data_IF_490092089674
#
_entry.id   IF_490092089674
#
_cell.length_a   1.000
_cell.length_b   1.000
_cell.length_c   1.000
_cell.angle_alpha   90.00
_cell.angle_beta   90.00
_cell.angle_gamma   90.00
#
_symmetry.space_group_name_H-M   'P 1'
#
loop_
_entity.id
_entity.type
_entity.pdbx_description
1 polymer ?
#
# COMPACT_ATOMS: atom_id res chain seq x y z
N UNK A 1 -12.22 8.82 -37.78
CA UNK A 1 -11.34 9.69 -38.30
C UNK A 1 -11.38 9.59 -39.93
N UNK A 2 -11.34 8.11 -40.36
CA UNK A 2 -10.60 8.08 -42.20
C UNK A 2 -11.90 8.25 -42.56
N UNK A 3 -13.29 7.55 -42.80
CA UNK A 3 -14.17 7.81 -43.08
C UNK A 3 -14.76 9.26 -42.98
N UNK A 4 -14.69 10.46 -42.50
CA UNK A 4 -14.89 11.58 -42.30
C UNK A 4 -14.10 12.44 -43.11
N UNK A 5 -12.92 12.15 -42.90
CA UNK A 5 -12.05 12.90 -44.05
C UNK A 5 -11.68 12.11 -45.49
N UNK A 6 -12.25 11.51 -45.79
CA UNK A 6 -12.17 10.52 -47.24
C UNK A 6 -10.43 10.41 -47.35
N UNK A 7 -9.75 10.37 -46.57
CA UNK A 7 -7.96 10.16 -46.66
C UNK A 7 -7.93 8.61 -46.43
N UNK A 8 -7.87 7.53 -47.67
CA UNK A 8 -6.86 6.68 -47.56
C UNK A 8 -5.51 6.90 -47.50
N UNK A 9 -5.43 6.39 -46.09
CA UNK A 9 -3.73 6.64 -46.14
C UNK A 9 -3.32 6.85 -44.79
N UNK A 10 -2.10 6.54 -44.05
CA UNK A 10 -1.96 6.50 -42.90
C UNK A 10 -1.70 8.53 -42.27
N UNK A 11 -2.60 9.18 -41.28
CA UNK A 11 -2.35 10.49 -40.88
C UNK A 11 -1.18 10.55 -40.21
N UNK A 12 -0.94 9.62 -39.41
CA UNK A 12 0.19 9.60 -38.32
C UNK A 12 0.90 8.19 -37.95
N UNK A 13 2.33 8.17 -38.11
CA UNK A 13 3.65 7.68 -37.74
C UNK A 13 4.39 7.68 -36.05
N UNK A 14 3.88 6.97 -35.53
CA UNK A 14 4.63 6.44 -33.82
C UNK A 14 5.91 5.70 -34.33
N UNK A 15 6.86 6.12 -33.60
CA UNK A 15 7.95 5.52 -33.37
C UNK A 15 8.88 5.51 -32.16
N UNK A 16 8.60 4.45 -31.50
CA UNK A 16 9.68 4.29 -30.53
C UNK A 16 11.29 4.56 -30.11
N UNK A 17 11.63 5.23 -29.72
CA UNK A 17 13.14 5.46 -29.40
C UNK A 17 13.61 4.48 -28.07
N UNK A 18 15.21 3.74 -28.21
CA UNK A 18 15.36 3.39 -26.65
C UNK A 18 15.42 4.23 -25.53
N UNK A 19 16.12 4.96 -25.82
CA UNK A 19 16.42 6.46 -25.31
C UNK A 19 16.12 8.08 -25.97
N UNK A 20 15.47 9.14 -25.34
CA UNK A 20 15.12 10.51 -25.82
C UNK A 20 16.46 10.99 -26.92
N UNK A 21 17.65 10.67 -26.12
CA UNK A 21 19.21 11.30 -26.33
C UNK A 21 18.91 10.88 -27.72
N UNK A 22 18.63 9.69 -27.97
CA UNK A 22 19.18 8.66 -29.62
C UNK A 22 18.19 9.44 -30.55
N UNK A 23 17.07 9.39 -30.04
CA UNK A 23 15.95 10.19 -30.72
C UNK A 23 15.70 11.41 -31.17
N UNK A 24 16.61 12.82 -30.45
CA UNK A 24 16.94 13.85 -30.69
C UNK A 24 17.94 13.86 -32.22
N UNK A 25 18.97 12.61 -31.69
CA UNK A 25 20.29 12.76 -32.72
C UNK A 25 19.54 12.23 -34.14
N UNK A 26 18.68 11.39 -34.16
CA UNK A 26 18.53 10.46 -35.47
C UNK A 26 16.98 10.87 -35.74
N UNK A 27 16.64 12.01 -35.40
CA UNK A 27 15.63 12.27 -35.63
C UNK A 27 15.66 12.90 -37.14
N UNK A 28 16.24 13.83 -37.89
CA UNK A 28 16.21 14.40 -38.56
C UNK A 28 16.82 13.09 -39.69
N UNK A 29 17.77 12.74 -39.38
CA UNK A 29 17.80 11.23 -40.51
C UNK A 29 16.58 10.23 -40.45
N UNK A 30 15.57 9.88 -39.40
CA UNK A 30 14.91 9.61 -39.44
C UNK A 30 13.70 9.67 -40.59
N UNK A 31 13.82 11.15 -40.67
CA UNK A 31 12.82 12.10 -41.72
C UNK A 31 13.50 12.02 -42.48
N UNK A 32 14.29 12.10 -43.04
CA UNK A 32 15.24 12.01 -44.19
C UNK A 32 14.83 10.54 -45.33
N UNK A 33 15.22 9.62 -44.10
CA UNK A 33 14.50 8.43 -44.82
C UNK A 33 13.19 7.78 -45.26
N UNK A 34 12.20 8.20 -44.01
CA UNK A 34 10.71 8.37 -44.50
C UNK A 34 10.20 9.17 -45.67
N UNK A 35 10.89 10.22 -46.11
CA UNK A 35 10.78 11.01 -46.99
C UNK A 35 11.47 10.67 -48.79
N UNK A 36 12.24 9.69 -48.16
CA UNK A 36 12.77 9.44 -49.31
C UNK A 36 12.12 7.94 -50.25
N UNK A 37 11.77 7.08 -48.75
CA UNK A 37 11.55 5.49 -48.76
C UNK A 37 9.38 5.82 -49.33
N UNK A 38 8.92 6.90 -49.08
CA UNK A 38 7.78 7.17 -49.27
C UNK A 38 6.94 7.89 -49.97
N UNK A 39 5.87 7.98 -50.72
CA UNK A 39 5.73 9.76 -50.85
C UNK A 39 4.82 10.24 -49.91
N UNK A 40 5.13 10.59 -48.91
CA UNK A 40 4.26 10.87 -48.04
C UNK A 40 5.13 12.06 -47.57
N UNK A 41 4.97 13.53 -47.32
CA UNK A 41 5.77 14.51 -46.57
C UNK A 41 5.23 14.74 -45.14
N UNK A 42 6.14 14.81 -44.53
CA UNK A 42 6.26 14.78 -43.25
C UNK A 42 5.93 16.65 -42.46
N UNK A 43 4.59 17.21 -42.56
CA UNK A 43 4.49 18.06 -42.19
C UNK A 43 5.22 18.74 -40.71
N UNK A 44 4.77 17.43 -39.94
CA UNK A 44 5.55 18.23 -38.51
C UNK A 44 5.44 17.10 -37.94
N UNK A 45 6.47 16.92 -37.33
CA UNK A 45 7.30 15.67 -36.28
C UNK A 45 7.27 16.48 -34.77
N UNK A 46 7.14 15.53 -33.80
CA UNK A 46 6.72 16.05 -32.25
C UNK A 46 7.48 15.18 -31.82
N UNK A 47 9.00 15.55 -30.94
CA UNK A 47 9.61 14.89 -30.44
C UNK A 47 9.35 15.11 -28.77
N UNK A 48 8.48 13.54 -28.42
CA UNK A 48 7.90 13.87 -26.85
C UNK A 48 9.26 13.39 -25.93
N UNK A 49 9.44 14.11 -25.01
CA UNK A 49 10.07 13.42 -24.13
C UNK A 49 9.01 12.97 -22.61
N UNK A 50 9.26 11.71 -22.55
CA UNK A 50 8.67 11.07 -21.53
C UNK A 50 8.71 11.57 -19.81
N UNK A 51 9.94 12.13 -19.84
CA UNK A 51 10.43 12.46 -18.74
C UNK A 51 9.50 14.01 -18.24
N UNK A 52 9.44 14.71 -19.52
CA UNK A 52 8.89 16.71 -19.31
C UNK A 52 7.25 16.21 -19.71
N UNK A 53 6.56 15.05 -20.53
CA UNK A 53 5.39 15.17 -20.56
C UNK A 53 4.95 15.31 -19.43
N UNK A 54 3.99 16.23 -19.25
CA UNK A 54 2.77 16.87 -18.04
C UNK A 54 1.74 15.92 -17.53
N UNK A 55 1.49 15.01 -18.32
CA UNK A 55 0.77 13.61 -17.72
C UNK A 55 1.84 12.85 -17.13
N UNK A 56 2.65 12.41 -17.77
CA UNK A 56 3.21 11.70 -16.85
C UNK A 56 4.06 12.30 -15.32
N UNK A 57 4.38 13.37 -15.40
CA UNK A 57 4.33 13.97 -14.39
C UNK A 57 3.65 14.18 -13.80
N UNK A 58 2.35 14.19 -14.14
CA UNK A 58 0.96 14.69 -13.28
C UNK A 58 0.35 13.19 -12.67
N UNK A 59 0.78 12.03 -13.45
CA UNK A 59 0.65 10.51 -12.67
C UNK A 59 1.71 10.32 -12.27
N UNK A 60 2.62 10.83 -11.91
CA UNK A 60 4.25 10.71 -10.87
C UNK A 60 3.68 11.40 -9.30
N UNK A 61 2.92 12.69 -9.44
CA UNK A 61 2.37 13.70 -8.41
C UNK A 61 1.62 12.55 -7.98
N UNK A 62 0.64 12.21 -8.94
CA UNK A 62 -0.79 11.63 -7.99
C UNK A 62 -0.53 10.22 -7.11
N UNK A 63 0.45 9.76 -7.92
CA UNK A 63 1.16 8.31 -7.61
C UNK A 63 1.62 8.81 -5.98
N UNK A 64 2.47 9.72 -5.77
CA UNK A 64 2.93 10.07 -4.58
C UNK A 64 1.70 10.71 -3.57
N UNK A 65 0.95 11.20 -3.88
CA UNK A 65 -0.33 11.51 -3.19
C UNK A 65 -0.69 10.02 -2.75
N UNK A 66 -0.96 8.99 -3.71
CA UNK A 66 -1.85 8.14 -3.20
C UNK A 66 -1.30 6.93 -2.45
N UNK A 67 0.40 7.53 -2.52
CA UNK A 67 1.49 6.64 -1.54
C UNK A 67 1.48 7.13 -0.05
N UNK A 68 0.95 8.49 -0.13
CA UNK A 68 0.86 9.38 1.36
C UNK A 68 -0.23 8.89 2.38
N UNK A 69 -1.48 8.54 1.30
CA UNK A 69 -2.83 8.24 1.72
C UNK A 69 -2.84 6.77 2.00
N UNK A 70 -1.50 6.24 1.26
CA UNK A 70 -1.70 4.64 1.54
C UNK A 70 -0.84 4.62 2.77
N UNK A 71 0.35 5.22 3.33
CA UNK A 71 0.86 5.09 4.59
C UNK A 71 -0.21 5.82 5.77
N UNK A 72 -0.50 6.89 5.53
CA UNK A 72 -1.76 7.32 6.72
C UNK A 72 -2.54 6.00 7.25
N UNK A 73 -3.11 5.30 5.90
CA UNK A 73 -4.03 4.75 5.80
C UNK A 73 -3.59 3.44 7.02
N UNK A 74 -2.16 3.07 6.44
CA UNK A 74 -1.13 1.94 7.16
C UNK A 74 -1.06 2.03 8.68
N UNK A 75 -0.84 3.19 9.19
CA UNK A 75 -0.34 3.75 10.64
C UNK A 75 -2.43 4.05 10.97
N UNK A 76 -3.31 4.08 10.72
CA UNK A 76 -4.53 4.26 11.47
C UNK A 76 -4.98 2.37 11.57
N UNK A 77 -4.49 1.82 10.69
CA UNK A 77 -4.89 0.40 10.94
C UNK A 77 -4.20 -0.14 11.64
N UNK A 78 -2.81 0.39 11.51
CA UNK A 78 -1.85 -0.44 12.52
C UNK A 78 -2.47 0.21 14.40
N UNK A 79 -2.82 1.17 14.23
CA UNK A 79 -3.43 1.73 15.29
C UNK A 79 -4.84 0.75 16.07
N UNK A 80 -6.02 0.24 14.97
CA UNK A 80 -6.88 0.51 15.41
C UNK A 80 -6.44 -1.67 15.87
N UNK A 81 -5.69 -2.32 14.64
CA UNK A 81 -4.92 -3.45 15.42
C UNK A 81 -4.93 -3.45 17.08
N UNK A 82 -3.89 -2.82 16.83
CA UNK A 82 -3.09 -2.42 18.24
C UNK A 82 -4.28 -2.21 19.76
N UNK A 83 -5.26 -1.81 19.56
CA UNK A 83 -6.36 -1.47 20.17
C UNK A 83 -7.18 -2.57 20.49
N UNK A 84 -8.03 -3.44 19.33
CA UNK A 84 -8.13 -4.37 19.23
C UNK A 84 -7.28 -5.82 20.07
N UNK A 85 -6.34 -5.82 19.88
CA UNK A 85 -5.54 -7.06 20.56
C UNK A 85 -5.17 -6.64 21.92
N UNK A 86 -4.96 -5.27 22.06
CA UNK A 86 -5.37 -4.55 23.42
C UNK A 86 -6.15 -4.99 24.41
N UNK A 87 -7.63 -4.91 23.91
CA UNK A 87 -8.62 -4.90 24.17
C UNK A 87 -9.01 -6.53 24.61
N UNK A 88 -8.85 -7.74 23.70
CA UNK A 88 -9.11 -8.90 23.55
C UNK A 88 -7.66 -9.25 24.62
N UNK A 89 -6.68 -8.74 24.21
CA UNK A 89 -5.59 -9.28 25.53
C UNK A 89 -6.05 -8.70 26.96
N UNK A 90 -6.73 -7.54 27.41
CA UNK A 90 -7.83 -6.97 28.72
C UNK A 90 -8.50 -8.12 28.99
N UNK A 91 -9.43 -8.44 28.05
CA UNK A 91 -10.75 -9.26 28.43
C UNK A 91 -10.32 -10.51 28.70
N UNK A 92 -9.20 -11.49 28.21
CA UNK A 92 -8.65 -12.51 28.44
C UNK A 92 -7.90 -12.49 29.53
N UNK A 93 -7.32 -11.91 30.42
CA UNK A 93 -6.44 -12.22 31.72
C UNK A 93 -6.50 -13.11 32.42
N UNK A 94 -7.63 -13.22 33.00
CA UNK A 94 -8.25 -14.39 33.68
C UNK A 94 -7.76 -15.69 32.95
N UNK A 95 -7.84 -15.68 31.79
CA UNK A 95 -7.52 -16.92 31.06
C UNK A 95 -5.90 -17.02 30.69
N UNK A 96 -5.32 -16.33 30.72
CA UNK A 96 -3.71 -15.98 30.48
C UNK A 96 -3.18 -16.55 31.71
N UNK A 97 -3.78 -16.15 33.13
CA UNK A 97 -3.72 -16.59 34.32
C UNK A 97 -4.08 -17.79 34.85
N UNK A 98 -5.33 -18.45 34.66
CA UNK A 98 -5.32 -20.02 34.59
C UNK A 98 -4.22 -20.81 33.60
N UNK A 99 -3.97 -20.41 32.70
CA UNK A 99 -3.13 -21.55 31.67
C UNK A 99 -1.94 -20.84 32.04
N UNK A 100 -1.17 -20.26 32.72
CA UNK A 100 0.21 -19.99 33.45
C UNK A 100 -0.10 -20.84 35.10
N UNK A 101 -1.10 -20.70 35.06
CA UNK A 101 -1.24 -21.85 36.89
C UNK A 101 -1.12 -23.04 36.31
N UNK A 102 -1.67 -23.42 35.19
CA UNK A 102 -1.57 -24.79 34.07
C UNK A 102 -0.02 -25.38 34.00
N UNK A 103 0.90 -24.32 34.27
CA UNK A 103 1.72 -24.07 34.08
C UNK A 103 3.00 -23.58 32.08
N UNK A 104 1.64 -23.22 31.82
CA UNK A 104 2.10 -22.39 30.53
C UNK A 104 3.18 -20.91 30.84
N UNK A 105 3.85 -21.26 29.58
CA UNK A 105 5.02 -19.93 30.18
C UNK A 105 4.64 -18.91 29.33
N UNK A 106 5.39 -17.38 29.68
CA UNK A 106 5.40 -16.66 28.90
C UNK A 106 5.17 -16.57 27.27
N UNK A 107 6.18 -17.44 26.89
CA UNK A 107 6.54 -17.81 25.21
C UNK A 107 5.19 -18.54 24.66
N UNK A 108 4.17 -19.35 25.35
CA UNK A 108 3.22 -20.14 25.04
C UNK A 108 1.84 -19.00 25.02
N UNK A 109 2.06 -17.79 25.58
CA UNK A 109 1.17 -16.86 25.55
C UNK A 109 1.59 -15.95 24.45
N UNK A 110 2.46 -15.53 23.98
CA UNK A 110 3.31 -14.61 22.89
C UNK A 110 2.79 -15.24 21.49
N UNK A 111 3.17 -16.62 21.67
CA UNK A 111 2.47 -17.75 20.09
C UNK A 111 1.11 -17.31 19.99
N UNK A 112 0.46 -17.90 20.93
CA UNK A 112 -1.12 -17.60 20.88
C UNK A 112 -1.20 -16.42 20.52
N UNK A 113 -1.44 -15.30 20.78
CA UNK A 113 -1.41 -14.18 20.67
C UNK A 113 -0.69 -13.28 19.13
N UNK A 114 0.27 -13.63 19.13
CA UNK A 114 0.86 -13.52 17.62
C UNK A 114 0.47 -13.98 16.49
N UNK A 115 0.42 -15.83 16.74
CA UNK A 115 -0.48 -16.65 15.74
C UNK A 115 -1.67 -15.68 15.57
N UNK A 116 -3.02 -15.09 16.48
CA UNK A 116 -3.87 -15.00 16.09
C UNK A 116 -4.02 -13.77 15.75
N UNK A 117 -2.83 -12.51 15.84
CA UNK A 117 -2.41 -11.29 14.90
C UNK A 117 -2.16 -11.52 13.69
N UNK A 118 -1.46 -12.93 13.16
CA UNK A 118 -0.84 -13.46 11.94
C UNK A 118 -1.97 -13.58 11.21
N UNK A 119 -3.14 -14.41 11.72
CA UNK A 119 -4.46 -14.83 11.58
C UNK A 119 -5.39 -13.93 10.63
N UNK A 120 -5.36 -12.63 11.01
CA UNK A 120 -5.97 -11.30 11.58
C UNK A 120 -5.47 -10.87 9.84
N UNK A 121 -4.13 -10.93 10.23
CA UNK A 121 -3.40 -10.02 9.01
C UNK A 121 -3.21 -11.26 7.60
N UNK A 122 -3.33 -12.60 7.71
CA UNK A 122 -3.70 -12.97 6.19
C UNK A 122 -5.32 -13.02 6.13
N UNK A 123 -6.37 -13.08 7.10
CA UNK A 123 -7.86 -12.86 6.06
C UNK A 123 -7.66 -11.39 5.84
N UNK A 124 -7.01 -10.27 6.38
CA UNK A 124 -7.05 -9.13 5.64
C UNK A 124 -6.33 -8.60 4.28
N UNK A 125 -5.35 -9.31 4.30
CA UNK A 125 -4.09 -9.30 3.14
C UNK A 125 -4.78 -10.12 2.01
N UNK A 126 -5.15 -11.39 1.79
CA UNK A 126 -5.75 -12.04 0.77
C UNK A 126 -6.77 -11.30 0.29
N UNK A 127 -7.98 -10.26 0.84
CA UNK A 127 -9.13 -9.92 0.08
C UNK A 127 -8.52 -8.83 -0.61
N UNK A 128 -7.25 -8.06 0.51
CA UNK A 128 -6.87 -6.79 0.08
C UNK A 128 -6.04 -7.11 -1.36
N UNK A 129 -5.48 -7.80 -1.67
CA UNK A 129 -4.51 -8.29 -2.61
C UNK A 129 -5.70 -8.39 -3.99
N UNK A 130 -6.51 -9.33 -3.58
CA UNK A 130 -7.65 -10.00 -4.47
C UNK A 130 -7.93 -8.55 -5.05
N UNK A 131 -8.91 -7.73 -4.42
CA UNK A 131 -9.21 -6.43 -4.57
C UNK A 131 -8.33 -5.46 -5.09
N UNK A 132 -7.32 -5.20 -4.42
CA UNK A 132 -6.54 -4.53 -5.11
C UNK A 132 -5.99 -4.07 -6.40
N UNK A 133 -5.32 -5.52 -6.88
CA UNK A 133 -4.70 -5.42 -7.78
C UNK A 133 -5.66 -5.18 -9.21
N UNK A 134 -6.95 -5.72 -9.20
CA UNK A 134 -7.88 -5.62 -10.67
C UNK A 134 -8.23 -4.25 -10.06
N UNK A 135 -8.67 -3.39 -9.15
CA UNK A 135 -8.76 -2.24 -9.15
C UNK A 135 -7.71 -1.29 -9.54
N UNK A 136 -6.16 -1.81 -9.19
CA UNK A 136 -4.84 -0.92 -9.49
C UNK A 136 -5.11 -1.02 -11.67
N UNK A 137 -5.33 -2.04 -12.00
CA UNK A 137 -5.60 -2.41 -13.20
C UNK A 137 -6.75 -1.63 -13.64
N UNK A 138 -7.86 -1.56 -13.42
CA UNK A 138 -8.99 -0.73 -13.84
C UNK A 138 -8.66 0.89 -13.44
N UNK A 139 -8.03 1.26 -13.13
CA UNK A 139 -7.31 2.80 -12.96
C UNK A 139 -6.04 2.95 -14.11
N UNK A 140 -5.03 1.82 -14.34
CA UNK A 140 -4.91 2.00 -15.62
C UNK A 140 -5.27 1.78 -16.82
N UNK A 141 -6.10 1.27 -16.60
CA UNK A 141 -6.82 1.10 -18.49
C UNK A 141 -7.69 2.23 -18.67
N UNK A 142 -8.26 2.50 -17.56
CA UNK A 142 -9.09 3.94 -17.81
C UNK A 142 -8.29 5.35 -18.08
N UNK A 143 -7.21 5.31 -17.29
CA UNK A 143 -5.85 6.90 -17.47
C UNK A 143 -5.11 6.45 -19.10
N UNK A 144 -5.29 5.20 -19.52
CA UNK A 144 -4.45 5.12 -20.61
C UNK A 144 -5.11 5.56 -21.65
N UNK A 145 -6.13 6.14 -22.29
CA UNK A 145 -6.52 6.76 -23.03
C UNK A 145 -6.51 8.47 -23.01
N UNK A 146 -6.37 8.61 -21.95
CA UNK A 146 -6.33 10.08 -21.42
C UNK A 146 -4.51 10.25 -21.63
N UNK A 147 -3.99 9.52 -21.50
CA UNK A 147 -2.33 9.93 -21.59
C UNK A 147 -1.64 9.52 -22.86
N UNK A 148 -3.08 9.01 -23.74
CA UNK A 148 -2.65 8.42 -25.28
C UNK A 148 -1.66 7.93 -25.43
N UNK A 149 -1.42 7.09 -24.61
CA UNK A 149 -0.50 5.41 -24.36
C UNK A 149 -1.38 3.99 -24.52
N UNK A 150 -0.42 3.20 -25.31
CA UNK A 150 -1.06 1.93 -25.22
C UNK A 150 -0.14 1.13 -24.39
N UNK A 151 -0.86 0.63 -23.71
CA UNK A 151 -0.55 -0.83 -22.21
C UNK A 151 -0.21 -1.95 -23.44
N UNK A 152 1.28 -1.70 -23.34
CA UNK A 152 1.96 -3.20 -23.63
C UNK A 152 1.27 -4.22 -22.78
N UNK A 153 1.65 -3.84 -21.45
CA UNK A 153 1.83 -4.84 -20.49
C UNK A 153 0.65 -4.24 -18.82
N UNK A 154 -0.32 -4.85 -18.91
CA UNK A 154 -1.19 -5.14 -17.59
C UNK A 154 -0.73 -5.86 -16.40
N UNK A 155 0.45 -6.52 -16.40
CA UNK A 155 0.27 -7.32 -15.39
C UNK A 155 0.80 -6.45 -14.36
N UNK A 156 0.62 -6.78 -13.14
CA UNK A 156 1.00 -5.93 -11.60
C UNK A 156 2.27 -6.36 -11.66
N UNK A 157 3.30 -5.32 -11.47
CA UNK A 157 4.35 -5.90 -11.50
C UNK A 157 5.38 -6.57 -10.16
N UNK A 158 5.46 -7.66 -9.78
CA UNK A 158 5.85 -8.74 -8.66
C UNK A 158 6.34 -7.72 -7.65
N UNK A 159 6.67 -7.02 -7.55
CA UNK A 159 7.75 -6.45 -6.72
C UNK A 159 6.62 -5.46 -5.70
N UNK A 160 5.04 -4.82 -6.34
CA UNK A 160 4.04 -4.54 -5.95
C UNK A 160 3.04 -5.43 -4.97
N UNK A 161 3.36 -6.57 -5.74
CA UNK A 161 2.71 -7.90 -5.00
C UNK A 161 3.11 -8.38 -3.81
N UNK A 162 4.58 -8.25 -3.50
CA UNK A 162 5.67 -9.24 -2.44
C UNK A 162 5.24 -7.84 -1.52
N UNK A 163 5.43 -6.64 -2.10
CA UNK A 163 5.46 -5.44 -0.69
C UNK A 163 3.97 -5.69 -0.10
N UNK A 164 2.50 -5.87 -0.80
CA UNK A 164 1.52 -5.65 -0.33
C UNK A 164 1.26 -6.91 0.97
N UNK A 165 1.54 -8.17 0.27
CA UNK A 165 1.54 -9.30 0.84
C UNK A 165 2.72 -9.30 2.42
N UNK A 166 3.88 -8.83 1.97
CA UNK A 166 4.85 -8.66 3.13
C UNK A 166 4.26 -7.53 3.91
N UNK A 167 3.82 -6.19 3.43
CA UNK A 167 3.45 -5.20 4.67
C UNK A 167 1.75 -5.84 5.17
N UNK A 168 0.96 -6.43 4.52
CA UNK A 168 -0.40 -6.85 5.24
C UNK A 168 0.16 -8.39 6.24
N UNK A 169 1.07 -8.86 5.90
CA UNK A 169 1.57 -9.74 7.07
C UNK A 169 2.07 -9.11 8.31
N UNK A 170 3.23 -8.38 8.29
CA UNK A 170 4.00 -8.14 9.24
C UNK A 170 3.46 -7.00 9.65
N UNK A 171 2.82 -6.04 9.20
CA UNK A 171 1.98 -4.79 10.57
C UNK A 171 1.69 -5.45 11.24
N UNK A 172 0.18 -6.13 10.85
CA UNK A 172 -0.42 -6.43 12.09
C UNK A 172 0.24 -7.41 13.57
N UNK A 173 1.55 -7.78 13.03
CA UNK A 173 2.38 -8.91 13.50
C UNK A 173 3.18 -8.03 14.35
N UNK A 174 3.53 -6.65 13.71
CA UNK A 174 4.56 -5.86 14.68
C UNK A 174 3.36 -5.40 15.90
N UNK A 175 2.32 -4.59 15.30
CA UNK A 175 1.43 -3.87 16.12
C UNK A 175 0.90 -4.65 17.47
N UNK A 176 0.99 -5.92 17.61
CA UNK A 176 0.86 -6.86 18.19
C UNK A 176 1.82 -7.39 18.63
N UNK A 177 3.03 -6.95 18.73
CA UNK A 177 4.04 -7.45 19.97
C UNK A 177 4.18 -6.64 20.84
N UNK A 178 3.66 -5.21 21.11
CA UNK A 178 4.24 -4.52 21.97
C UNK A 178 2.84 -5.08 22.82
N UNK A 179 1.44 -4.87 23.07
CA UNK A 179 0.39 -5.41 24.19
C UNK A 179 0.58 -6.96 24.48
N UNK A 180 0.91 -7.74 23.46
CA UNK A 180 1.26 -8.82 23.45
C UNK A 180 2.18 -9.34 24.48
N UNK A 181 3.72 -8.54 24.89
CA UNK A 181 4.37 -8.90 25.07
C UNK A 181 4.35 -7.96 26.89
N UNK A 182 3.45 -7.37 27.01
CA UNK A 182 2.51 -6.76 28.24
C UNK A 182 2.01 -7.87 29.14
N UNK A 183 1.26 -8.78 28.11
CA UNK A 183 0.37 -10.20 28.57
C UNK A 183 1.24 -10.67 29.12
N UNK A 184 2.00 -11.01 28.42
CA UNK A 184 3.25 -12.12 28.52
C UNK A 184 3.68 -11.98 29.85
N UNK A 185 4.18 -10.81 30.15
CA UNK A 185 4.48 -10.45 31.65
C UNK A 185 3.50 -10.41 32.52
N UNK A 186 2.36 -10.45 32.75
CA UNK A 186 1.56 -10.79 33.75
C UNK A 186 1.54 -11.68 35.03
N UNK A 187 1.92 -11.39 36.33
CA UNK A 187 1.64 -12.64 36.79
C UNK A 187 0.40 -13.25 37.23
N UNK A 188 0.50 -14.36 37.82
CA UNK A 188 -0.64 -15.36 37.93
C UNK A 188 -1.19 -14.58 39.00
N UNK A 189 -0.45 -13.77 40.41
CA UNK A 189 -1.12 -13.42 41.70
C UNK A 189 -2.27 -11.82 40.53
N UNK A 190 -1.24 -11.24 40.13
CA UNK A 190 -2.17 -10.35 39.56
C UNK A 190 -3.20 -10.41 38.57
N UNK A 191 -3.22 -11.59 37.66
CA UNK A 191 -4.40 -11.96 37.15
C UNK A 191 -5.69 -12.76 37.94
N UNK A 192 -5.56 -13.54 39.39
CA UNK A 192 -6.18 -13.23 40.20
C UNK A 192 -6.34 -12.75 40.82
N UNK A 193 -6.21 -11.04 41.21
CA UNK A 193 -6.24 -10.10 41.94
C UNK A 193 -7.37 -9.26 41.63
N UNK A 194 -7.50 -8.99 40.26
CA UNK A 194 -8.28 -8.13 38.89
C UNK A 194 -9.26 -8.36 38.87
N UNK A 195 -10.25 -8.80 40.19
CA UNK A 195 -11.49 -9.13 40.31
C UNK A 195 -12.23 -8.29 41.58
N UNK A 196 -11.50 -6.98 42.06
CA UNK A 196 -11.79 -6.44 43.18
C UNK A 196 -11.39 -4.79 43.56
N UNK A 197 -10.75 -4.42 42.36
CA UNK A 197 -10.38 -2.73 42.37
C UNK A 197 -9.97 -2.26 41.06
N UNK A 198 -11.19 -2.10 40.61
CA UNK A 198 -11.56 -0.90 39.01
C UNK A 198 -11.64 0.27 39.94
N UNK A 199 -10.72 1.02 40.84
CA UNK A 199 -10.73 2.24 41.69
C UNK A 199 -9.65 2.95 41.18
N UNK A 200 -9.00 2.51 40.47
CA UNK A 200 -7.68 3.43 40.03
C UNK A 200 -7.94 4.46 38.64
N UNK A 201 -8.80 4.44 38.48
CA UNK A 201 -9.34 5.50 37.06
C UNK A 201 -9.43 6.78 37.75
N UNK A 202 -8.54 7.95 38.84
CA UNK A 202 -8.68 8.82 39.49
C UNK A 202 -7.19 9.63 39.86
N UNK A 203 -5.93 9.27 39.01
CA UNK A 203 -4.54 9.70 39.47
C UNK A 203 -4.67 9.65 38.00
N UNK A 204 -4.57 10.73 37.41
CA UNK A 204 -4.18 11.18 36.45
C UNK A 204 -3.31 12.62 36.90
N UNK A 205 -1.99 12.89 36.07
CA UNK A 205 -1.55 14.56 36.85
C UNK A 205 -2.31 15.24 36.84
N UNK A 206 -3.25 15.03 35.88
CA UNK A 206 -4.79 16.86 36.24
C UNK A 206 -5.24 16.33 37.60
N UNK A 207 -5.44 15.16 38.00
CA UNK A 207 -5.99 14.97 39.26
C UNK A 207 -5.15 15.61 40.41
N UNK A 208 -3.76 15.31 40.69
CA UNK A 208 -2.89 16.54 41.56
C UNK A 208 -2.65 17.65 41.40
N UNK A 209 -2.57 18.28 40.52
CA UNK A 209 -2.79 19.53 40.45
C UNK A 209 -4.01 20.34 40.21
N UNK A 210 -5.54 19.42 40.43
CA UNK A 210 -6.83 20.50 40.53
C UNK A 210 -6.63 19.95 42.44
N UNK A 211 -6.30 19.40 42.88
CA UNK A 211 -6.17 18.86 44.46
C UNK A 211 -5.32 20.14 45.11
N UNK A 212 -4.70 21.20 44.85
CA UNK A 212 -3.74 21.96 45.52
C UNK A 212 -4.19 23.38 45.01
N UNK A 213 -5.48 23.43 44.51
CA UNK A 213 -6.22 24.51 44.30
C UNK A 213 -7.50 24.98 45.71
#
# INVERSE_FOLDING_TARGET
AQSILRFTGFSSLYVRFNDFATARERASEFRRVVSNLTSYRISFYLLDNPQQNAFIVGARQFSRVLMILAVVAMIVANFLVTNVISTVVAEQRQQIGAMKALGATGKDVLLIYLGLAFAYGVLGTIPGVLAGLPLGRAVAVFAAPIANTMLEDTSPPPLAIALGLGMGLVVPVLAALVPVLNASRVTILEAMTDQGISSNYGRGPLATILARI
#
